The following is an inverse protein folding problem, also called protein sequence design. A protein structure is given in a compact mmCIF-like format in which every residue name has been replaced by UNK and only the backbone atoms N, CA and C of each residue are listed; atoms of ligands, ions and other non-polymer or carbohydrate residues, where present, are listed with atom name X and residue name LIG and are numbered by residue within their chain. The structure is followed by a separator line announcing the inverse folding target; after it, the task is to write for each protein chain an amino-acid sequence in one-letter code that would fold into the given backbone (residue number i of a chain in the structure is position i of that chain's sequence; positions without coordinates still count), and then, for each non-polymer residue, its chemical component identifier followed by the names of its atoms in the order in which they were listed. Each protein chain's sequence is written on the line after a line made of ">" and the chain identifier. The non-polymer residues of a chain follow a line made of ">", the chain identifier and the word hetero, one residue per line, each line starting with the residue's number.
data_IF_481892079349
#
_entry.id   IF_481892079349
#
_cell.length_a   1.000
_cell.length_b   1.000
_cell.length_c   1.000
_cell.angle_alpha   90.00
_cell.angle_beta   90.00
_cell.angle_gamma   90.00
#
_symmetry.space_group_name_H-M   'P 1'
#
loop_
_entity.id
_entity.type
_entity.pdbx_description
1 polymer ?
#
# COMPACT_ATOMS: atom_id res chain seq x y z
N UNK A 1 6.28 -2.66 -1.21
CA UNK A 1 6.35 -2.70 0.03
C UNK A 1 6.66 -3.57 0.80
N UNK A 2 7.52 -3.99 1.46
CA UNK A 2 8.14 -5.13 2.12
C UNK A 2 7.75 -4.85 3.88
N UNK A 3 6.40 -5.54 4.02
CA UNK A 3 6.09 -5.62 5.07
C UNK A 3 6.91 -6.87 5.55
N UNK A 4 6.99 -6.77 6.79
CA UNK A 4 7.62 -7.49 7.80
C UNK A 4 6.88 -8.85 8.22
N UNK A 5 7.82 -10.57 8.23
CA UNK A 5 7.32 -11.30 8.65
C UNK A 5 6.14 -11.31 9.92
N UNK A 6 6.86 -11.20 10.88
CA UNK A 6 5.86 -10.63 12.05
C UNK A 6 4.83 -9.84 11.98
N UNK A 7 4.73 -8.79 11.37
CA UNK A 7 3.24 -7.95 10.62
C UNK A 7 2.43 -8.32 9.92
N UNK A 8 2.89 -9.56 9.11
CA UNK A 8 1.82 -9.97 8.73
C UNK A 8 1.46 -10.96 8.87
N UNK A 9 1.75 -11.57 10.12
CA UNK A 9 0.97 -12.99 10.86
C UNK A 9 -0.02 -12.08 12.17
N UNK A 10 0.40 -11.06 12.25
CA UNK A 10 -0.41 -10.13 13.16
C UNK A 10 -1.89 -9.80 12.80
N UNK A 11 -1.54 -9.51 11.41
CA UNK A 11 -2.90 -9.21 10.19
C UNK A 11 -3.30 -10.81 9.58
N UNK A 12 -3.00 -11.58 9.58
CA UNK A 12 -3.66 -12.23 8.91
C UNK A 12 -4.51 -13.38 10.73
N UNK A 13 -3.91 -12.95 11.95
CA UNK A 13 -4.74 -13.53 13.19
C UNK A 13 -5.66 -12.31 13.21
N UNK A 14 -5.31 -11.05 12.79
CA UNK A 14 -6.58 -10.04 13.16
C UNK A 14 -7.97 -10.61 11.96
N UNK A 15 -7.31 -10.81 10.66
CA UNK A 15 -8.75 -11.05 9.64
C UNK A 15 -9.18 -12.88 9.56
N UNK A 16 -8.12 -13.14 10.31
CA UNK A 16 -9.19 -14.68 10.48
C UNK A 16 -10.02 -14.56 11.39
N UNK A 17 -9.78 -13.95 12.91
CA UNK A 17 -10.83 -13.38 13.81
C UNK A 17 -11.77 -12.73 13.07
N UNK A 18 -12.11 -11.58 12.41
CA UNK A 18 -12.36 -10.51 11.69
C UNK A 18 -13.62 -11.82 11.13
N UNK A 19 -13.01 -12.73 10.26
CA UNK A 19 -13.84 -13.30 9.18
C UNK A 19 -15.16 -14.61 10.21
N UNK A 20 -14.52 -15.12 11.50
CA UNK A 20 -15.47 -15.68 11.92
C UNK A 20 -15.96 -14.63 12.79
N UNK A 21 -16.03 -13.47 12.96
CA UNK A 21 -17.26 -12.72 13.52
C UNK A 21 -18.02 -12.04 12.38
N UNK A 22 -17.67 -12.03 10.97
CA UNK A 22 -18.62 -11.56 10.09
C UNK A 22 -18.09 -10.37 9.98
N UNK A 23 -16.95 -9.46 10.67
CA UNK A 23 -16.62 -8.22 10.48
C UNK A 23 -15.52 -7.74 9.89
N UNK A 24 -15.65 -8.49 8.78
CA UNK A 24 -13.95 -8.41 8.19
C UNK A 24 -13.99 -6.58 7.41
N UNK A 25 -15.54 -5.99 6.50
CA UNK A 25 -15.05 -5.23 6.26
C UNK A 25 -15.15 -4.04 7.14
N UNK A 26 -15.59 -3.97 8.18
CA UNK A 26 -15.40 -3.25 9.02
C UNK A 26 -14.35 -3.09 9.78
N UNK A 27 -13.29 -4.12 9.78
CA UNK A 27 -11.84 -4.13 10.66
C UNK A 27 -10.99 -3.69 9.18
N UNK A 28 -11.27 -4.27 8.27
CA UNK A 28 -10.62 -3.30 6.65
C UNK A 28 -10.95 -1.69 6.73
N UNK A 29 -11.93 -1.21 6.93
CA UNK A 29 -12.05 0.15 7.13
C UNK A 29 -11.07 0.50 8.86
N UNK A 30 -11.79 -0.20 9.39
CA UNK A 30 -10.84 0.66 11.13
C UNK A 30 -9.08 0.32 10.73
N UNK A 31 -8.98 -0.43 10.04
CA UNK A 31 -7.19 -0.78 9.83
C UNK A 31 -6.81 0.69 8.89
N UNK A 32 -7.72 1.00 8.02
CA UNK A 32 -7.56 2.23 6.94
C UNK A 32 -7.16 3.44 7.36
N UNK A 33 -8.15 3.49 8.52
CA UNK A 33 -8.18 4.65 9.40
C UNK A 33 -7.06 4.78 10.57
N UNK A 34 -6.70 3.60 10.95
CA UNK A 34 -5.15 3.86 11.29
C UNK A 34 -3.66 3.87 10.81
N UNK A 35 -3.94 3.12 9.38
CA UNK A 35 -2.97 4.11 8.76
C UNK A 35 -3.17 5.12 8.20
N UNK A 36 -3.68 5.78 7.87
CA UNK A 36 -3.84 7.53 7.30
C UNK A 36 -3.48 8.03 8.34
N UNK A 37 -3.80 7.62 9.65
CA UNK A 37 -3.77 8.25 10.97
C UNK A 37 -2.59 8.37 11.50
N UNK A 38 -1.73 7.28 11.17
CA UNK A 38 -0.19 7.12 11.42
C UNK A 38 0.58 7.77 10.50
N UNK A 39 0.15 7.82 9.15
CA UNK A 39 0.87 8.16 8.34
C UNK A 39 1.06 10.16 8.20
N UNK A 40 -0.35 10.15 8.73
CA UNK A 40 -0.86 11.72 8.64
C UNK A 40 0.31 12.27 9.80
N UNK A 41 0.02 11.88 11.28
CA UNK A 41 0.57 12.24 12.36
C UNK A 41 2.14 11.59 12.84
N UNK A 42 3.32 12.65 12.33
CA UNK A 42 4.23 12.52 12.78
C UNK A 42 4.73 12.18 14.28
N UNK A 43 3.98 12.87 15.02
CA UNK A 43 3.97 12.78 16.73
C UNK A 43 3.84 11.28 17.18
N UNK A 44 2.51 10.63 16.19
CA UNK A 44 2.45 9.62 16.85
C UNK A 44 3.34 8.42 16.08
N UNK A 45 3.62 8.46 15.21
CA UNK A 45 4.61 7.88 14.89
C UNK A 45 6.37 7.48 15.46
N UNK A 46 6.46 8.60 16.13
CA UNK A 46 7.71 9.16 16.94
C UNK A 46 7.35 8.24 18.44
N UNK A 47 6.31 8.59 18.67
CA UNK A 47 5.64 7.88 20.27
C UNK A 47 5.47 6.45 19.73
N UNK A 48 5.08 5.78 18.96
CA UNK A 48 5.12 4.48 18.83
C UNK A 48 6.77 3.65 18.70
N UNK A 49 7.15 4.28 18.12
CA UNK A 49 8.50 3.89 18.19
C UNK A 49 9.83 4.02 19.23
N UNK A 50 8.93 5.12 19.83
CA UNK A 50 9.85 5.59 21.12
C UNK A 50 10.45 4.65 22.28
N UNK A 51 11.32 3.99 22.78
CA UNK A 51 11.90 3.22 23.43
C UNK A 51 11.71 3.27 25.38
N UNK A 52 11.11 4.83 25.64
CA UNK A 52 11.71 5.48 26.62
C UNK A 52 10.07 5.75 27.25
N UNK A 53 8.86 6.07 26.03
CA UNK A 53 7.27 5.72 26.33
C UNK A 53 7.06 4.87 27.26
N UNK A 54 6.44 4.72 28.07
CA UNK A 54 5.62 3.17 28.63
C UNK A 54 4.63 2.72 28.18
N UNK A 55 4.32 1.48 28.22
CA UNK A 55 3.48 1.09 27.52
C UNK A 55 2.05 1.90 27.71
N UNK A 56 1.81 1.84 28.69
CA UNK A 56 0.23 2.29 29.52
C UNK A 56 0.13 3.79 29.38
N UNK A 57 1.16 4.58 28.77
CA UNK A 57 0.74 5.99 28.34
C UNK A 57 1.06 5.85 26.60
N UNK A 58 1.53 4.90 26.00
CA UNK A 58 1.23 4.36 24.57
C UNK A 58 0.15 4.37 24.48
N UNK A 59 -0.92 3.19 25.10
CA UNK A 59 -2.18 2.51 25.76
C UNK A 59 -3.73 4.01 25.83
N UNK A 60 -2.86 4.64 26.46
CA UNK A 60 -4.10 5.68 27.03
C UNK A 60 -4.15 6.82 25.19
N UNK A 61 -2.63 6.96 24.62
CA UNK A 61 -2.75 7.74 23.99
C UNK A 61 -3.78 7.21 22.52
N UNK A 62 -3.52 6.03 22.17
CA UNK A 62 -4.16 5.53 21.18
C UNK A 62 -5.28 5.08 21.58
N UNK A 63 -6.09 4.91 22.55
CA UNK A 63 -7.38 4.67 22.91
C UNK A 63 -8.34 5.88 22.90
N UNK A 64 -7.24 7.04 23.13
CA UNK A 64 -8.05 8.55 22.87
C UNK A 64 -8.23 9.02 21.24
N UNK A 65 -7.11 8.40 20.71
CA UNK A 65 -6.86 8.58 19.19
C UNK A 65 -7.77 7.73 18.13
N UNK A 66 -8.27 6.98 18.85
CA UNK A 66 -8.91 6.02 18.04
C UNK A 66 -10.29 5.41 18.93
N UNK A 67 -10.33 6.71 19.65
CA UNK A 67 -12.06 6.33 20.87
C UNK A 67 -12.99 6.34 20.22
N UNK A 68 -14.11 5.61 19.74
CA UNK A 68 -15.42 6.13 18.93
C UNK A 68 -15.15 5.91 17.25
N UNK A 69 -13.66 5.92 16.94
CA UNK A 69 -13.30 5.86 15.91
C UNK A 69 -13.19 4.44 14.71
N UNK A 70 -13.11 3.69 15.89
CA UNK A 70 -12.64 2.28 15.43
C UNK A 70 -13.15 0.84 15.99
N UNK A 71 -14.12 -0.06 15.84
CA UNK A 71 -14.84 -0.83 16.01
C UNK A 71 -13.95 -1.52 17.56
N UNK A 72 -14.86 -2.31 18.68
CA UNK A 72 -14.24 -2.51 19.59
C UNK A 72 -13.16 -3.94 19.51
N UNK A 73 -13.70 -5.08 18.41
CA UNK A 73 -12.48 -5.82 18.13
C UNK A 73 -10.86 -5.35 17.95
N UNK A 74 -10.88 -4.05 16.81
CA UNK A 74 -9.71 -3.45 16.26
C UNK A 74 -9.18 -2.85 17.52
N UNK A 75 -9.77 -2.28 18.60
CA UNK A 75 -9.26 -1.62 19.97
C UNK A 75 -8.82 -2.26 20.53
N UNK A 76 -9.51 -3.77 21.08
CA UNK A 76 -8.95 -4.94 21.64
C UNK A 76 -7.42 -5.44 21.24
N UNK A 77 -7.41 -5.19 19.85
CA UNK A 77 -6.46 -5.77 18.69
C UNK A 77 -4.92 -4.65 18.87
N UNK A 78 -4.87 -3.59 19.16
CA UNK A 78 -4.20 -2.29 19.31
C UNK A 78 -3.64 -2.31 21.08
N UNK A 79 -4.27 -2.68 21.55
CA UNK A 79 -4.23 -3.08 22.63
C UNK A 79 -3.07 -4.13 23.40
N UNK A 80 -3.42 -5.50 22.45
CA UNK A 80 -2.44 -6.79 22.69
C UNK A 80 -1.34 -6.44 21.81
N UNK A 81 -1.29 -5.76 20.99
CA UNK A 81 -0.05 -4.76 20.12
C UNK A 81 0.88 -4.17 20.93
N UNK A 82 0.34 -3.40 21.60
CA UNK A 82 1.04 -2.43 22.88
C UNK A 82 1.55 -3.06 24.09
N UNK A 83 0.43 -4.17 24.35
CA UNK A 83 0.58 -5.29 25.97
C UNK A 83 1.75 -5.91 25.10
N UNK A 84 2.49 -6.27 23.83
CA UNK A 84 3.30 -7.03 23.26
C UNK A 84 4.76 -6.35 22.85
N UNK A 85 4.59 -5.05 23.28
CA UNK A 85 5.56 -4.09 23.06
C UNK A 85 5.96 -4.28 21.35
N UNK A 86 4.47 -4.20 20.16
CA UNK A 86 4.81 -4.19 18.85
C UNK A 86 3.99 -3.01 18.72
N UNK A 87 3.78 -1.94 19.05
CA UNK A 87 3.06 -1.25 18.75
C UNK A 87 3.42 -0.20 17.62
N UNK A 88 5.01 -0.30 17.24
CA UNK A 88 5.67 0.68 16.37
C UNK A 88 5.48 -0.36 15.17
N UNK A 89 5.10 -1.99 14.89
CA UNK A 89 4.24 -2.26 13.84
C UNK A 89 3.25 -2.21 13.31
N UNK A 90 2.68 -1.62 14.20
CA UNK A 90 0.67 -0.59 14.07
C UNK A 90 0.94 -0.28 12.15
N UNK A 91 1.29 0.46 11.82
CA UNK A 91 1.62 1.25 10.50
C UNK A 91 1.54 0.38 9.49
N UNK A 92 2.74 -1.14 9.99
CA UNK A 92 2.50 -2.26 8.81
C UNK A 92 1.99 -3.15 9.01
N UNK A 93 1.20 -3.50 10.26
CA UNK A 93 0.34 -4.45 10.21
C UNK A 93 -1.16 -3.85 9.86
N UNK A 94 -1.22 -2.78 9.60
CA UNK A 94 -2.80 -1.69 8.95
C UNK A 94 -2.46 -2.48 7.16
N UNK A 95 -1.18 -1.64 7.03
CA UNK A 95 -0.98 -1.69 5.51
C UNK A 95 -1.51 -3.67 4.92
N UNK A 96 -0.96 -4.39 6.02
CA UNK A 96 -0.39 -5.99 6.17
C UNK A 96 -2.43 -6.31 5.56
N UNK A 97 -2.69 -5.97 6.82
CA UNK A 97 -4.39 -6.12 6.51
C UNK A 97 -5.32 -5.57 4.93
N UNK A 98 -4.82 -4.85 4.92
CA UNK A 98 -5.48 -4.01 3.60
C UNK A 98 -5.30 -4.73 2.67
N UNK A 99 -3.38 -5.64 2.73
CA UNK A 99 -3.51 -6.24 1.60
C UNK A 99 -3.80 -7.36 1.49
N UNK A 100 -4.18 -8.33 2.71
CA UNK A 100 -5.06 -9.45 2.74
C UNK A 100 -6.38 -9.32 2.93
N UNK A 101 -7.30 -8.14 3.01
CA UNK A 101 -8.50 -8.28 2.53
C UNK A 101 -8.50 -8.05 0.70
N UNK A 102 -8.00 -6.95 0.58
CA UNK A 102 -7.93 -7.21 -1.35
C UNK A 102 -7.43 -8.86 -1.52
N UNK A 103 -6.74 -9.48 -1.39
CA UNK A 103 -6.53 -10.44 -1.27
C UNK A 103 -7.87 -11.35 -1.74
N UNK A 104 -8.29 -11.21 -0.58
CA UNK A 104 -9.39 -12.24 0.13
C UNK A 104 -10.89 -11.62 -0.70
N UNK A 105 -11.04 -10.96 -1.18
CA UNK A 105 -11.78 -9.93 -1.97
C UNK A 105 -11.65 -10.27 -3.53
N UNK A 106 -10.51 -11.08 -3.85
CA UNK A 106 -10.07 -10.64 -5.05
C UNK A 106 -9.87 -9.19 -6.25
N UNK A 107 -9.78 -8.43 -4.99
CA UNK A 107 -9.01 -6.78 -5.73
C UNK A 107 -7.73 -7.13 -5.72
N UNK A 108 -7.34 -6.26 -7.52
CA UNK A 108 -5.82 -6.49 -7.88
C UNK A 108 -6.00 -4.78 -7.94
N UNK A 109 -4.99 -4.06 -7.14
CA UNK A 109 -4.57 -2.80 -7.38
C UNK A 109 -3.55 -2.37 -8.88
N UNK A 110 -4.04 -1.65 -9.14
CA UNK A 110 -3.37 -1.35 -10.72
C UNK A 110 -2.59 0.37 -10.06
N UNK A 111 -1.08 0.26 -9.56
CA UNK A 111 -0.71 1.47 -10.05
C UNK A 111 -0.57 2.14 -11.17
N UNK A 112 -1.12 3.47 -11.14
CA UNK A 112 -0.86 4.05 -12.77
C UNK A 112 0.53 5.16 -12.23
N UNK A 113 1.75 5.49 -12.71
CA UNK A 113 2.40 6.72 -12.32
C UNK A 113 1.91 7.44 -14.37
N UNK A 114 1.70 9.04 -13.69
CA UNK A 114 1.37 9.39 -15.23
C UNK A 114 1.82 10.68 -14.84
N UNK A 115 2.85 11.71 -16.42
CA UNK A 115 3.52 12.71 -15.98
C UNK A 115 1.99 13.92 -15.92
N UNK A 116 1.46 14.09 -16.38
CA UNK A 116 0.07 14.95 -15.86
C UNK A 116 -1.18 13.55 -15.70
N UNK A 117 -2.21 14.57 -14.74
CA UNK A 117 -3.50 14.05 -14.48
C UNK A 117 -4.06 13.51 -15.58
N UNK A 118 -4.81 11.90 -14.80
CA UNK A 118 -5.44 11.14 -15.99
C UNK A 118 -6.49 11.27 -16.88
N UNK A 119 -7.35 11.84 -18.07
CA UNK A 119 -8.24 11.82 -18.11
C UNK A 119 -9.19 10.65 -18.41
N UNK A 120 -10.61 10.49 -18.51
CA UNK A 120 -10.95 9.60 -17.94
C UNK A 120 -11.21 8.40 -19.05
N UNK A 121 -10.73 9.06 -20.26
CA UNK A 121 -10.73 7.94 -21.56
C UNK A 121 -9.19 6.76 -20.68
N UNK A 122 -8.36 7.67 -20.92
CA UNK A 122 -7.18 6.65 -20.68
C UNK A 122 -7.49 6.00 -18.62
N UNK A 123 -8.17 6.42 -18.15
CA UNK A 123 -8.78 5.85 -17.02
C UNK A 123 -9.26 4.46 -17.68
N UNK A 124 -10.21 4.48 -18.16
CA UNK A 124 -11.00 3.35 -18.36
C UNK A 124 -10.19 2.37 -19.37
N UNK A 125 -9.36 2.91 -20.41
CA UNK A 125 -8.51 2.12 -20.52
C UNK A 125 -7.73 0.97 -20.18
N UNK A 126 -6.83 1.58 -19.27
CA UNK A 126 -6.31 1.20 -18.20
C UNK A 126 -6.79 0.20 -17.09
N UNK A 127 -8.01 0.28 -16.92
CA UNK A 127 -8.87 -0.25 -16.14
C UNK A 127 -9.32 -1.61 -16.84
N UNK A 128 -9.72 -1.45 -18.05
CA UNK A 128 -9.87 -2.58 -19.26
C UNK A 128 -8.74 -3.27 -19.42
N UNK A 129 -7.57 -2.61 -20.05
CA UNK A 129 -6.17 -3.90 -19.54
C UNK A 129 -6.35 -4.75 -18.50
N UNK A 130 -6.13 -3.70 -17.04
CA UNK A 130 -6.28 -4.61 -15.89
C UNK A 130 -6.88 -5.91 -15.99
N UNK A 131 -8.47 -5.03 -16.27
CA UNK A 131 -9.27 -6.45 -15.77
C UNK A 131 -9.03 -7.76 -16.97
N UNK A 132 -8.86 -7.36 -18.24
CA UNK A 132 -8.30 -8.44 -19.23
C UNK A 132 -7.21 -9.30 -18.74
N UNK A 133 -6.15 -8.64 -17.97
CA UNK A 133 -4.89 -9.54 -17.43
C UNK A 133 -5.40 -10.27 -16.15
N UNK A 134 -6.39 -9.93 -15.63
CA UNK A 134 -7.26 -10.61 -14.49
C UNK A 134 -8.40 -10.17 -14.28
N UNK A 135 -9.03 -11.51 -15.42
CA UNK A 135 -10.05 -12.32 -15.14
C UNK A 135 -10.92 -12.29 -14.13
N UNK A 136 -12.03 -12.22 -13.40
CA UNK A 136 -12.76 -12.37 -12.73
C UNK A 136 -12.06 -11.71 -11.25
N UNK A 137 -11.44 -10.79 -11.35
CA UNK A 137 -11.11 -9.90 -10.21
C UNK A 137 -11.42 -8.18 -10.45
N UNK A 138 -11.77 -7.65 -9.17
CA UNK A 138 -12.31 -6.41 -9.01
C UNK A 138 -10.70 -5.68 -9.13
N UNK A 139 -10.55 -4.55 -9.99
CA UNK A 139 -9.49 -3.35 -10.67
C UNK A 139 -9.38 -2.35 -9.80
N UNK A 140 -8.66 -2.09 -8.72
CA UNK A 140 -8.44 -0.82 -8.33
C UNK A 140 -7.48 0.05 -8.68
N UNK A 141 -7.54 0.92 -9.50
CA UNK A 141 -6.60 2.01 -9.55
C UNK A 141 -6.05 2.90 -8.54
N UNK A 142 -4.77 2.86 -8.31
CA UNK A 142 -3.74 3.43 -7.67
C UNK A 142 -3.16 4.99 -8.25
N UNK A 143 -3.79 6.24 -8.76
CA UNK A 143 -3.51 7.08 -9.41
C UNK A 143 -2.38 7.92 -8.95
N UNK A 144 -1.15 8.34 -9.23
CA UNK A 144 0.09 8.82 -9.25
C UNK A 144 1.04 10.08 -10.20
N UNK A 145 0.52 11.07 -9.73
CA UNK A 145 1.62 11.95 -10.71
C UNK A 145 2.94 12.41 -10.14
N UNK A 146 3.97 11.93 -11.65
CA UNK A 146 5.17 12.36 -11.69
C UNK A 146 5.52 13.17 -13.08
N UNK A 147 5.93 14.30 -12.66
CA UNK A 147 6.26 14.87 -14.00
C UNK A 147 7.81 14.24 -14.67
N UNK A 148 8.30 13.57 -13.41
CA UNK A 148 10.33 13.48 -14.05
C UNK A 148 9.64 12.25 -15.22
N UNK A 149 8.62 11.70 -15.71
CA UNK A 149 8.28 10.74 -16.76
C UNK A 149 8.26 11.39 -17.54
N UNK A 150 8.26 12.80 -17.64
CA UNK A 150 8.18 13.80 -18.86
C UNK A 150 6.86 13.63 -19.76
N UNK A 151 6.31 12.70 -19.88
CA UNK A 151 4.91 12.08 -20.71
C UNK A 151 4.87 10.03 -20.89
N UNK A 152 3.98 10.36 -21.17
CA UNK A 152 2.97 8.69 -21.13
C UNK A 152 2.65 8.64 -19.39
N UNK A 153 2.76 7.03 -19.64
CA UNK A 153 1.91 6.42 -18.29
C UNK A 153 3.16 5.20 -17.92
N UNK A 154 3.39 5.08 -17.00
CA UNK A 154 3.92 3.66 -16.27
C UNK A 154 2.75 3.17 -15.71
N UNK A 155 2.26 1.58 -15.46
CA UNK A 155 1.22 0.70 -14.94
C UNK A 155 1.92 -0.36 -14.56
N UNK A 156 1.55 -0.68 -13.01
CA UNK A 156 2.17 -1.65 -12.28
C UNK A 156 0.72 -2.85 -11.57
N UNK A 157 0.41 -3.56 -12.53
CA UNK A 157 0.03 -4.77 -11.67
C UNK A 157 0.28 -5.90 -11.20
N UNK A 158 0.39 -6.24 -9.83
CA UNK A 158 0.67 -6.93 -9.30
C UNK A 158 2.26 -6.85 -9.57
N UNK A 159 2.58 -8.18 -10.01
CA UNK A 159 4.43 -7.89 -10.49
C UNK A 159 4.31 -7.74 -12.09
N UNK A 160 3.69 -7.21 -12.44
CA UNK A 160 3.78 -7.35 -13.78
C UNK A 160 3.88 -5.27 -13.93
N UNK A 161 5.14 -4.80 -14.76
CA UNK A 161 5.52 -3.25 -15.03
C UNK A 161 5.24 -2.97 -16.53
N UNK A 162 4.04 -2.38 -16.95
CA UNK A 162 4.14 -1.59 -18.30
C UNK A 162 4.58 -0.55 -18.17
N UNK A 163 5.52 0.02 -18.52
CA UNK A 163 6.15 1.39 -18.69
C UNK A 163 6.32 2.16 -20.36
N UNK A 164 5.34 2.64 -20.67
CA UNK A 164 5.16 4.09 -21.64
C UNK A 164 5.60 4.80 -21.60
N UNK A 165 6.62 5.02 -20.75
CA UNK A 165 7.01 6.72 -20.08
C UNK A 165 8.12 7.18 -21.57
N UNK A 166 7.97 8.24 -21.30
CA UNK A 166 9.01 9.27 -22.12
C UNK A 166 10.21 9.17 -21.77
N UNK A 167 10.13 9.30 -20.50
CA UNK A 167 11.85 8.81 -20.16
C UNK A 167 12.37 7.20 -20.18
N UNK A 168 11.67 6.41 -20.51
CA UNK A 168 11.88 5.32 -20.74
C UNK A 168 12.42 4.98 -22.30
N UNK A 169 11.76 5.78 -22.85
CA UNK A 169 11.83 5.57 -24.66
C UNK A 169 13.50 6.35 -24.59
N UNK A 170 13.36 7.74 -24.42
CA UNK A 170 14.95 8.39 -24.40
C UNK A 170 16.13 7.94 -23.55
N UNK A 171 15.57 7.34 -22.61
CA UNK A 171 16.86 6.30 -22.12
C UNK A 171 17.38 5.01 -23.39
N UNK A 172 16.36 4.71 -23.27
CA UNK A 172 16.55 3.19 -24.21
C UNK A 172 17.34 3.83 -25.74
N UNK A 173 16.71 4.70 -25.96
CA UNK A 173 17.32 5.30 -27.70
C UNK A 173 18.96 6.21 -26.98
N UNK A 174 19.48 6.81 -26.26
CA UNK A 174 20.19 7.28 -25.48
C UNK A 174 21.62 5.89 -25.48
N UNK A 175 21.11 4.66 -24.58
CA UNK A 175 21.58 3.51 -24.53
C UNK A 175 22.09 2.87 -26.20
N UNK A 176 21.25 2.94 -27.19
CA UNK A 176 21.21 2.62 -28.11
C UNK A 176 22.50 3.60 -29.17
N UNK A 177 22.28 4.32 -29.25
CA UNK A 177 23.19 5.53 -29.68
C UNK A 177 24.34 5.39 -29.11
N UNK A 178 24.37 4.30 -27.81
CA UNK A 178 25.84 4.80 -26.78
C UNK A 178 26.63 3.53 -27.11
N UNK A 179 25.94 2.52 -28.38
CA UNK A 179 26.67 1.14 -28.14
C UNK A 179 27.20 1.60 -29.65
N UNK A 180 28.51 2.06 -29.59
CA UNK A 180 29.85 2.06 -30.51
C UNK A 180 29.49 0.63 -31.47
N UNK A 181 29.05 0.25 -32.48
CA UNK A 181 28.68 -0.83 -33.86
C UNK A 181 30.19 -0.74 -34.29
N UNK A 182 30.75 0.15 -34.54
CA UNK A 182 32.62 0.18 -34.84
C UNK A 182 33.31 -0.99 -34.34
N UNK A 183 33.58 -2.10 -34.40
CA UNK A 183 34.84 -2.92 -34.51
C UNK A 183 35.69 -2.47 -35.75
N UNK A 184 36.96 -2.18 -35.22
CA UNK A 184 38.17 -1.93 -36.36
C UNK A 184 38.77 -3.33 -36.57
N UNK A 185 38.64 -3.31 -37.87
CA UNK A 185 38.92 -4.76 -38.67
C UNK A 185 40.51 -4.43 -38.84
N UNK A 186 41.65 -4.53 -37.61
CA UNK A 186 42.80 -4.78 -38.06
C UNK A 186 43.45 -5.73 -38.55
#
# INVERSE_FOLDING_TARGET
>A
MNIAPVAYRYARSLMDLATERGQVDAVYADMGLVADTTVASRDLRVLLNSPVVKADKKSAVLDRVFAGKVGEETQRFIAILVRKGREGMLPQVAAAVQQLYKQQKGIVTAEVVSAVPLDDSTRQQVRALATARHPGKTVELDERVDASLIGGISIRIGDEQYDGSVSRRLSDLRREFSKNPYIPEI
#
